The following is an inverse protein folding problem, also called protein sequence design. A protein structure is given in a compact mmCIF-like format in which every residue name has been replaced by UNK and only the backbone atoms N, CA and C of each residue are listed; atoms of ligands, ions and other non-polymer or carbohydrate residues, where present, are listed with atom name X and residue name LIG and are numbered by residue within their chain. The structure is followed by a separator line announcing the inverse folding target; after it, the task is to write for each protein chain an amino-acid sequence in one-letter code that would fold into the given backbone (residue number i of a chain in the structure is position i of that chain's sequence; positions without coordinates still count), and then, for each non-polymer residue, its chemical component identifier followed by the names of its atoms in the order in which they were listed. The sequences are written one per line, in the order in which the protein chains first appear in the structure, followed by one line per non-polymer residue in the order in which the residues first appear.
data_IF_301017709021
#
_entry.id   IF_301017709021
#
_cell.length_a   1.000
_cell.length_b   1.000
_cell.length_c   1.000
_cell.angle_alpha   90.00
_cell.angle_beta   90.00
_cell.angle_gamma   90.00
#
_symmetry.space_group_name_H-M   'P 1'
#
loop_
_entity.id
_entity.type
_entity.pdbx_description
1 polymer ?
#
# COMPACT_ATOMS: atom_id res chain seq x y z
N UNK A 1 7.80 17.63 106.25
CA UNK A 1 7.91 16.39 105.44
C UNK A 1 8.52 16.72 104.60
N UNK A 2 10.20 15.64 104.69
CA UNK A 2 11.01 15.63 103.70
C UNK A 2 12.20 16.40 103.93
N UNK A 3 13.48 15.54 104.31
CA UNK A 3 14.59 16.35 104.25
C UNK A 3 15.28 16.23 102.64
N UNK A 4 16.67 17.08 102.98
CA UNK A 4 17.40 17.97 102.06
C UNK A 4 18.13 17.59 101.28
N UNK A 5 19.08 18.75 100.23
CA UNK A 5 20.40 18.83 99.74
C UNK A 5 20.83 17.63 98.49
N UNK A 6 21.43 18.06 97.65
CA UNK A 6 22.86 18.23 97.46
C UNK A 6 22.45 18.94 95.82
N UNK A 7 23.56 19.81 95.16
CA UNK A 7 25.36 19.97 95.35
C UNK A 7 25.73 19.23 94.56
N UNK A 8 26.96 20.00 93.50
CA UNK A 8 27.62 19.54 92.84
C UNK A 8 27.75 20.05 91.22
N UNK A 9 28.52 20.53 90.65
CA UNK A 9 30.14 20.75 90.66
C UNK A 9 29.99 21.32 88.62
N UNK A 10 31.15 22.21 88.88
CA UNK A 10 31.32 23.00 88.02
C UNK A 10 32.23 21.97 86.68
N UNK A 11 32.11 21.85 85.43
CA UNK A 11 32.80 21.26 84.26
C UNK A 11 32.85 21.83 83.09
N UNK A 12 34.83 22.64 83.39
CA UNK A 12 35.77 22.78 82.00
C UNK A 12 35.14 22.95 80.86
N UNK A 13 35.43 23.91 79.95
CA UNK A 13 35.15 23.90 78.57
C UNK A 13 35.93 23.24 77.66
N UNK A 14 35.91 22.39 77.07
CA UNK A 14 36.91 21.44 76.00
C UNK A 14 36.60 21.93 74.97
N UNK A 15 37.57 22.77 73.90
CA UNK A 15 37.28 23.00 72.60
C UNK A 15 37.33 21.50 72.09
N UNK A 16 36.77 21.32 70.98
CA UNK A 16 36.46 20.29 70.06
C UNK A 16 36.71 21.41 68.95
N UNK A 17 38.19 20.65 68.60
CA UNK A 17 38.58 20.74 66.96
C UNK A 17 37.48 19.76 66.31
N UNK A 18 36.44 20.55 66.00
CA UNK A 18 35.70 19.29 64.79
C UNK A 18 36.11 19.61 63.92
N UNK A 19 36.77 18.10 62.99
CA UNK A 19 37.29 18.18 61.53
C UNK A 19 36.10 18.38 60.71
N UNK A 20 36.33 18.99 60.00
CA UNK A 20 35.27 19.16 58.75
C UNK A 20 36.10 18.04 57.75
N UNK A 21 35.79 16.66 57.80
CA UNK A 21 35.78 15.89 56.53
C UNK A 21 34.71 16.04 55.82
N UNK A 22 34.93 16.71 54.85
CA UNK A 22 34.58 16.75 53.66
C UNK A 22 35.01 15.71 52.47
N UNK A 23 34.44 14.21 53.15
CA UNK A 23 34.69 13.44 51.99
C UNK A 23 33.51 13.75 50.59
N UNK A 24 34.52 13.84 49.28
CA UNK A 24 33.33 14.21 48.66
C UNK A 24 33.04 12.87 48.35
N UNK A 25 31.79 12.60 48.52
CA UNK A 25 31.30 11.06 47.99
C UNK A 25 31.21 11.83 46.42
N UNK A 26 32.01 10.71 45.90
CA UNK A 26 32.03 10.36 44.21
C UNK A 26 30.58 9.98 44.21
N UNK A 27 30.33 10.58 43.14
CA UNK A 27 28.61 10.50 42.57
C UNK A 27 28.91 8.76 42.04
N UNK A 28 28.09 8.20 42.57
CA UNK A 28 28.09 6.47 41.54
C UNK A 28 27.82 7.11 40.50
N UNK A 29 27.82 6.00 39.42
CA UNK A 29 27.58 6.24 38.09
C UNK A 29 26.21 5.59 37.60
N UNK A 30 25.71 6.42 37.05
CA UNK A 30 23.79 6.80 36.20
C UNK A 30 23.99 6.18 35.10
N UNK A 31 23.53 4.64 35.01
CA UNK A 31 23.33 4.14 33.45
C UNK A 31 23.12 4.97 32.93
N UNK A 32 23.08 4.81 30.86
CA UNK A 32 22.64 5.60 30.22
C UNK A 32 21.01 5.35 29.73
N UNK A 33 20.35 6.11 29.51
CA UNK A 33 19.56 5.63 29.08
C UNK A 33 18.75 5.93 27.00
N UNK A 34 18.95 4.61 26.86
CA UNK A 34 18.79 4.45 25.24
C UNK A 34 17.76 5.14 24.31
N UNK A 35 17.41 5.62 23.45
CA UNK A 35 16.32 6.38 23.27
C UNK A 35 16.44 5.68 21.23
N UNK A 36 16.07 4.82 20.80
CA UNK A 36 16.22 4.10 19.43
C UNK A 36 15.08 5.38 18.51
N UNK A 37 14.40 6.08 18.81
CA UNK A 37 13.48 6.81 17.75
C UNK A 37 12.15 6.18 17.73
N UNK A 38 11.57 6.78 16.86
CA UNK A 38 9.72 6.29 16.94
C UNK A 38 9.92 5.19 15.91
N UNK A 39 8.81 4.44 15.74
CA UNK A 39 8.08 3.37 14.69
C UNK A 39 8.23 4.25 13.12
N UNK A 40 8.84 3.99 12.54
CA UNK A 40 8.56 4.07 10.81
C UNK A 40 7.85 3.87 9.95
N UNK A 41 7.41 3.98 8.91
CA UNK A 41 6.87 3.53 7.94
C UNK A 41 7.27 4.25 6.36
N UNK A 42 8.20 3.16 6.02
CA UNK A 42 8.57 3.90 4.41
C UNK A 42 8.43 2.88 3.35
N UNK A 43 8.56 3.48 2.28
CA UNK A 43 8.47 2.33 1.02
C UNK A 43 9.72 1.42 0.67
N UNK A 44 9.56 0.68 0.24
CA UNK A 44 11.04 -0.53 -0.65
C UNK A 44 11.35 0.38 -1.76
N UNK A 45 12.53 0.51 -1.37
CA UNK A 45 13.95 0.68 -1.89
C UNK A 45 14.02 2.15 -1.43
N UNK A 46 13.57 2.77 -0.46
CA UNK A 46 13.60 4.10 0.39
C UNK A 46 15.31 3.77 1.05
N UNK A 47 16.23 4.77 1.37
CA UNK A 47 16.92 4.77 2.41
C UNK A 47 16.61 5.48 3.75
N UNK A 48 16.96 4.74 4.52
CA UNK A 48 16.00 4.86 6.03
C UNK A 48 17.09 5.27 6.82
N UNK A 49 16.69 6.33 7.91
CA UNK A 49 18.11 7.16 9.11
C UNK A 49 16.92 6.48 10.24
N UNK A 50 17.98 5.52 11.24
CA UNK A 50 18.02 5.70 13.05
C UNK A 50 18.10 7.12 13.01
N UNK A 51 17.80 6.74 14.60
CA UNK A 51 18.36 8.09 15.63
C UNK A 51 18.02 8.04 16.84
N UNK A 52 19.04 7.66 17.56
CA UNK A 52 19.32 7.54 18.59
C UNK A 52 19.57 8.83 19.43
N UNK A 53 19.63 10.26 18.96
CA UNK A 53 19.27 11.46 19.49
C UNK A 53 18.61 11.73 20.84
N UNK A 54 17.91 10.32 20.77
CA UNK A 54 16.71 10.49 22.08
C UNK A 54 17.68 9.97 23.36
N UNK A 55 18.81 9.76 23.18
CA UNK A 55 19.63 8.55 24.25
C UNK A 55 20.21 9.46 25.38
N UNK A 56 20.22 9.47 26.19
CA UNK A 56 20.74 10.62 27.57
C UNK A 56 21.52 9.83 28.45
N UNK A 57 22.67 10.68 28.82
CA UNK A 57 23.12 10.48 30.52
C UNK A 57 22.83 11.22 31.85
N UNK A 58 23.09 10.77 32.38
CA UNK A 58 22.02 11.68 33.42
C UNK A 58 23.90 12.09 34.53
N UNK A 59 25.09 11.69 33.83
CA UNK A 59 26.25 12.31 34.53
C UNK A 59 26.87 13.13 33.61
N UNK A 60 26.53 12.97 32.43
CA UNK A 60 26.71 14.00 31.74
C UNK A 60 28.10 13.28 30.69
N UNK A 61 28.14 11.76 30.41
CA UNK A 61 29.65 11.08 30.17
C UNK A 61 29.10 10.77 28.62
N UNK A 62 30.21 10.71 27.75
CA UNK A 62 30.01 10.69 26.33
C UNK A 62 29.74 9.09 26.18
N UNK A 63 28.59 9.40 25.18
CA UNK A 63 27.76 8.11 24.74
C UNK A 63 28.41 7.18 23.35
N UNK A 64 28.52 6.04 23.39
CA UNK A 64 28.51 5.24 22.46
C UNK A 64 27.28 4.41 21.54
N UNK A 65 27.79 4.35 20.62
CA UNK A 65 26.45 3.49 20.15
C UNK A 65 26.03 2.20 19.27
N UNK A 66 25.63 1.00 19.77
CA UNK A 66 25.72 0.07 18.55
C UNK A 66 24.30 -0.53 18.18
N UNK A 67 24.28 -0.85 16.85
CA UNK A 67 23.01 -0.59 16.28
C UNK A 67 22.96 -2.56 15.82
N UNK A 68 21.84 -3.08 16.03
CA UNK A 68 21.75 -4.37 15.10
C UNK A 68 20.45 -4.68 14.69
N UNK A 69 20.38 -4.82 13.07
CA UNK A 69 19.83 -5.51 12.78
C UNK A 69 18.54 -6.86 12.82
N UNK A 70 17.69 -6.88 13.99
CA UNK A 70 17.39 -8.19 14.90
C UNK A 70 16.86 -9.37 14.00
N UNK A 71 15.45 -8.20 13.16
CA UNK A 71 14.43 -9.15 12.40
C UNK A 71 14.34 -8.49 11.29
N UNK A 72 14.18 -9.12 10.07
CA UNK A 72 13.93 -8.36 8.77
C UNK A 72 13.07 -9.52 8.10
N UNK A 73 12.67 -9.02 6.51
CA UNK A 73 11.37 -9.84 6.02
C UNK A 73 11.96 -10.86 5.20
N UNK A 74 11.42 -12.04 4.89
CA UNK A 74 11.97 -12.88 4.38
C UNK A 74 12.62 -12.63 3.21
N UNK A 75 14.11 -13.03 2.01
CA UNK A 75 14.00 -12.03 0.91
C UNK A 75 15.08 -11.34 1.08
N UNK A 76 15.12 -10.30 2.38
CA UNK A 76 16.07 -9.38 2.26
C UNK A 76 17.05 -9.36 2.82
N UNK A 77 18.44 -8.78 1.98
CA UNK A 77 19.77 -8.57 2.28
C UNK A 77 20.59 -7.67 2.65
N UNK A 78 19.34 -6.79 3.20
CA UNK A 78 20.12 -5.80 3.99
C UNK A 78 20.61 -5.86 5.18
N UNK A 79 21.35 -5.10 4.93
CA UNK A 79 22.17 -4.59 6.51
C UNK A 79 22.57 -2.86 7.05
N UNK A 80 22.79 -2.74 8.55
CA UNK A 80 23.29 -1.11 8.79
C UNK A 80 24.34 -0.77 8.40
N UNK A 81 24.54 0.49 7.99
CA UNK A 81 25.57 1.15 7.52
C UNK A 81 25.69 2.25 8.79
N UNK A 82 27.22 2.06 8.94
CA UNK A 82 27.72 3.29 10.16
C UNK A 82 26.58 2.55 11.68
N UNK A 83 26.66 1.56 12.09
CA UNK A 83 25.83 0.54 13.13
C UNK A 83 26.71 1.64 14.36
N UNK A 84 28.08 1.84 14.18
CA UNK A 84 28.29 2.37 15.15
C UNK A 84 28.18 4.04 15.50
N UNK A 85 27.26 4.61 14.82
CA UNK A 85 26.51 6.03 15.16
C UNK A 85 25.68 6.73 15.58
N UNK A 86 25.36 7.65 16.03
CA UNK A 86 24.11 7.90 16.30
C UNK A 86 22.91 7.77 15.50
N UNK A 87 23.30 7.95 14.19
CA UNK A 87 22.58 8.02 13.02
C UNK A 87 22.45 7.27 12.01
N UNK A 88 22.67 5.99 11.88
CA UNK A 88 23.10 4.69 10.96
C UNK A 88 21.78 5.26 9.88
N UNK A 89 21.93 4.11 9.31
CA UNK A 89 21.10 4.27 7.35
C UNK A 89 21.10 2.40 7.48
N UNK A 90 19.98 2.67 6.99
CA UNK A 90 19.78 1.02 5.74
C UNK A 90 19.14 0.96 4.65
N UNK A 91 18.95 0.24 4.09
CA UNK A 91 17.85 0.62 2.97
C UNK A 91 16.88 -0.28 2.94
N UNK A 92 15.65 0.10 2.94
CA UNK A 92 14.46 -0.79 2.89
C UNK A 92 14.15 -1.55 1.90
N UNK A 93 14.82 -3.36 1.30
CA UNK A 93 15.08 -3.64 -0.04
C UNK A 93 13.89 -4.69 -0.07
N UNK A 94 13.43 -4.67 0.88
CA UNK A 94 11.75 -6.02 0.82
C UNK A 94 10.61 -5.09 1.47
N UNK A 95 9.33 -5.46 1.12
CA UNK A 95 8.25 -4.84 2.33
C UNK A 95 7.83 -6.26 3.20
N UNK A 96 7.76 -5.42 4.27
CA UNK A 96 8.03 -6.35 5.70
C UNK A 96 8.11 -5.29 6.75
N UNK A 97 8.37 -5.88 8.32
CA UNK A 97 8.91 -5.44 9.25
C UNK A 97 10.41 -5.79 9.61
N UNK A 98 11.02 -4.60 9.96
CA UNK A 98 12.24 -4.36 10.26
C UNK A 98 12.46 -4.21 11.88
N UNK A 99 13.08 -4.71 12.60
CA UNK A 99 13.65 -4.48 13.79
C UNK A 99 14.73 -4.25 14.05
N UNK A 100 15.44 -3.28 14.61
CA UNK A 100 16.51 -2.76 15.13
C UNK A 100 16.78 -2.79 16.43
N UNK A 101 18.10 -3.20 16.87
CA UNK A 101 18.63 -3.04 18.26
C UNK A 101 18.75 -2.05 18.47
N UNK A 102 19.30 -1.45 20.04
CA UNK A 102 20.26 -0.30 20.03
C UNK A 102 21.19 -0.77 21.53
N UNK A 103 22.00 -0.55 21.45
CA UNK A 103 22.89 -0.60 22.71
C UNK A 103 23.34 0.60 23.03
N UNK A 104 23.56 1.25 24.15
CA UNK A 104 23.85 2.23 24.61
C UNK A 104 25.00 2.13 25.54
N UNK A 105 26.05 2.81 25.34
CA UNK A 105 27.39 2.99 26.89
C UNK A 105 27.95 4.37 27.22
N UNK A 106 27.85 5.06 28.41
CA UNK A 106 28.77 5.83 28.73
C UNK A 106 30.36 5.57 29.31
N UNK A 107 30.49 4.18 28.61
CA UNK A 107 32.30 3.48 28.87
C UNK A 107 32.10 2.79 30.42
N UNK A 108 31.32 3.22 31.22
CA UNK A 108 30.91 2.17 32.51
C UNK A 108 29.83 1.06 32.68
N UNK A 109 28.45 1.32 32.27
CA UNK A 109 27.50 0.86 32.26
C UNK A 109 26.65 0.62 30.78
N UNK A 110 25.86 0.06 30.41
CA UNK A 110 25.12 -0.18 29.19
C UNK A 110 23.94 -0.16 29.18
N UNK A 111 22.82 0.01 28.40
CA UNK A 111 21.55 -0.06 28.15
C UNK A 111 20.93 -0.11 26.92
N UNK A 112 19.97 -0.86 26.67
CA UNK A 112 19.26 -1.48 25.64
C UNK A 112 17.73 -0.67 25.19
N UNK A 113 17.44 -0.35 23.47
CA UNK A 113 16.19 -0.33 23.02
C UNK A 113 16.22 -0.66 22.03
N UNK A 114 14.64 -0.55 21.22
CA UNK A 114 14.45 -1.01 19.64
C UNK A 114 13.71 -0.02 19.11
N UNK A 115 14.03 0.06 17.73
CA UNK A 115 13.33 1.04 16.87
C UNK A 115 12.44 -0.48 15.50
N UNK A 116 11.56 -0.06 15.23
CA UNK A 116 10.65 -0.89 14.75
C UNK A 116 10.27 -0.15 13.41
N UNK A 117 10.99 -0.48 11.82
CA UNK A 117 10.04 0.35 10.84
C UNK A 117 9.65 -0.62 9.77
N UNK A 118 8.29 -0.21 9.40
CA UNK A 118 7.34 -0.86 8.42
C UNK A 118 7.47 -0.79 7.11
N UNK A 119 8.15 -1.37 6.40
CA UNK A 119 8.28 -1.17 5.32
C UNK A 119 7.21 -1.82 3.60
N UNK A 120 6.75 -0.93 3.05
CA UNK A 120 5.36 -0.54 2.72
C UNK A 120 5.65 -0.89 0.74
N UNK A 121 4.38 -1.34 -0.30
CA UNK A 121 5.12 -1.30 -1.61
C UNK A 121 4.29 -0.52 -1.91
N UNK A 122 4.37 0.05 -3.45
CA UNK A 122 3.43 0.73 -4.38
C UNK A 122 3.71 -0.09 -5.30
N UNK A 123 2.50 -0.62 -6.17
CA UNK A 123 2.64 -1.67 -7.33
C UNK A 123 3.40 -2.87 -7.20
N UNK A 124 2.70 -3.88 -6.54
CA UNK A 124 3.24 -4.88 -6.93
C UNK A 124 3.75 -5.19 -8.20
N UNK A 125 4.73 -6.24 -8.72
CA UNK A 125 4.88 -7.27 -10.17
C UNK A 125 4.24 -6.83 -11.45
N UNK A 126 4.02 -5.37 -11.67
CA UNK A 126 3.23 -5.04 -13.04
C UNK A 126 1.93 -4.06 -12.99
N UNK A 127 1.31 -3.67 -11.95
CA UNK A 127 0.15 -3.07 -11.40
C UNK A 127 0.64 -1.83 -10.28
N UNK A 128 -0.61 -0.97 -10.29
CA UNK A 128 -0.48 0.10 -9.24
C UNK A 128 -2.03 0.20 -8.92
N UNK A 129 -2.72 0.08 -7.92
CA UNK A 129 -4.04 0.17 -6.98
C UNK A 129 -3.96 1.78 -6.97
N UNK A 130 -4.86 2.69 -7.36
CA UNK A 130 -5.11 3.95 -7.73
C UNK A 130 -6.69 4.05 -6.96
N UNK A 131 -6.87 5.41 -6.05
CA UNK A 131 -7.94 5.93 -5.05
C UNK A 131 -8.77 6.59 -6.71
N UNK A 132 -10.00 7.34 -6.04
CA UNK A 132 -11.10 7.74 -6.65
C UNK A 132 -10.63 8.69 -7.58
N UNK A 133 -9.61 9.30 -7.13
CA UNK A 133 -8.85 10.25 -7.78
C UNK A 133 -7.65 10.37 -8.97
N UNK A 134 -7.79 8.91 -8.88
CA UNK A 134 -5.80 8.23 -9.67
C UNK A 134 -4.97 8.45 -8.88
N UNK A 135 -4.75 9.04 -7.77
CA UNK A 135 -3.81 8.83 -6.90
C UNK A 135 -2.79 7.35 -6.46
N UNK A 136 -1.82 6.96 -6.88
CA UNK A 136 -1.43 6.22 -5.99
C UNK A 136 -1.79 4.94 -4.94
N UNK A 137 -1.96 4.19 -4.63
CA UNK A 137 -2.11 4.04 -3.37
C UNK A 137 -1.21 2.36 -2.86
N UNK A 138 -0.95 2.24 -1.67
CA UNK A 138 0.03 1.10 -1.21
C UNK A 138 -0.81 -0.32 -1.95
N UNK A 139 0.19 -1.55 -2.01
CA UNK A 139 -0.22 -2.57 -2.00
C UNK A 139 -1.34 -3.35 -1.26
N UNK A 140 -1.14 -2.95 0.03
CA UNK A 140 -1.62 -3.24 1.31
C UNK A 140 -3.32 -2.26 1.30
N UNK A 141 -3.58 -1.98 0.54
CA UNK A 141 -4.77 -0.96 0.32
C UNK A 141 -5.96 -2.03 -0.34
N UNK A 142 -7.03 -1.85 1.03
CA UNK A 142 -8.29 -2.75 1.73
C UNK A 142 -9.00 -2.42 0.50
N UNK A 143 -9.36 -1.18 -0.70
CA UNK A 143 -9.77 -0.85 -1.46
C UNK A 143 -9.50 0.45 -2.41
N UNK A 144 -9.76 0.25 -4.11
CA UNK A 144 -8.99 0.98 -4.71
C UNK A 144 -10.03 1.09 -5.77
N UNK A 145 -9.99 2.24 -6.60
CA UNK A 145 -11.31 2.72 -7.76
C UNK A 145 -10.45 2.21 -9.33
N UNK A 146 -9.52 2.09 -9.13
CA UNK A 146 -8.62 1.87 -10.63
C UNK A 146 -7.47 1.55 -10.24
N UNK A 147 -6.47 0.59 -11.56
CA UNK A 147 -5.05 -0.17 -11.42
C UNK A 147 -4.54 0.61 -13.12
N UNK A 148 -3.90 0.88 -12.15
CA UNK A 148 -2.62 1.02 -13.25
C UNK A 148 -1.75 -0.04 -13.85
N UNK A 149 -1.47 0.13 -14.90
CA UNK A 149 -1.23 -1.14 -15.44
C UNK A 149 0.74 -0.76 -16.21
N UNK A 150 1.08 -0.68 -15.35
CA UNK A 150 2.67 -0.09 -15.77
C UNK A 150 3.36 -0.88 -17.13
N UNK A 151 2.99 -1.73 -17.79
CA UNK A 151 3.37 -2.25 -19.02
C UNK A 151 2.76 -1.69 -20.03
N UNK A 152 1.60 -1.55 -20.33
CA UNK A 152 0.51 -1.32 -20.73
C UNK A 152 0.51 0.25 -21.01
N UNK A 153 0.82 0.79 -19.97
CA UNK A 153 0.53 2.70 -19.26
C UNK A 153 -1.10 2.45 -19.94
N UNK A 154 -1.54 2.06 -19.33
CA UNK A 154 -3.12 2.43 -19.03
C UNK A 154 -3.71 1.97 -17.80
N UNK A 155 -5.15 2.71 -17.38
CA UNK A 155 -5.51 2.93 -16.40
C UNK A 155 -6.78 2.10 -16.52
N UNK A 156 -6.81 0.94 -15.97
CA UNK A 156 -8.07 0.30 -15.78
C UNK A 156 -9.05 0.14 -14.83
N UNK A 157 -10.26 0.19 -14.98
CA UNK A 157 -11.84 0.77 -14.14
C UNK A 157 -11.53 -0.49 -13.54
N UNK A 158 -11.84 -0.54 -12.11
CA UNK A 158 -11.82 -1.76 -10.82
C UNK A 158 -13.80 -1.91 -11.38
N UNK A 159 -14.26 -2.79 -11.19
CA UNK A 159 -15.95 -3.25 -10.77
C UNK A 159 -16.13 -3.06 -9.54
N UNK A 160 -17.39 -2.86 -8.95
CA UNK A 160 -17.83 -2.72 -8.18
C UNK A 160 -19.21 -3.98 -7.75
N UNK A 161 -19.82 -4.04 -6.14
CA UNK A 161 -20.19 -5.02 -5.74
C UNK A 161 -21.36 -4.30 -5.46
N UNK A 162 -22.17 -3.05 -5.54
CA UNK A 162 -23.13 -2.31 -5.39
C UNK A 162 -24.11 -1.99 -6.00
N UNK A 163 -24.78 -2.80 -6.91
CA UNK A 163 -25.72 -2.69 -7.55
C UNK A 163 -25.85 -1.30 -8.89
N UNK A 164 -24.50 -0.46 -8.54
CA UNK A 164 -24.53 0.83 -9.56
C UNK A 164 -24.32 0.32 -10.82
N UNK A 165 -24.35 0.92 -12.06
CA UNK A 165 -23.75 0.67 -13.34
C UNK A 165 -22.46 0.29 -13.19
N UNK A 166 -21.19 0.59 -12.13
CA UNK A 166 -20.27 -0.33 -12.62
C UNK A 166 -20.00 -1.58 -11.94
N UNK A 167 -21.28 -2.05 -11.37
CA UNK A 167 -21.62 -3.23 -10.22
C UNK A 167 -21.05 -4.15 -11.90
N UNK A 168 -20.61 -5.54 -10.77
CA UNK A 168 -19.59 -6.17 -11.92
C UNK A 168 -20.92 -7.10 -12.52
N UNK A 169 -22.05 -7.41 -11.98
CA UNK A 169 -22.93 -8.12 -12.41
C UNK A 169 -23.78 -8.00 -13.48
N UNK A 170 -23.38 -6.23 -13.89
CA UNK A 170 -24.16 -5.13 -14.89
C UNK A 170 -23.22 -5.48 -16.26
N UNK A 171 -24.39 -6.70 -17.12
CA UNK A 171 -24.35 -6.85 -18.82
C UNK A 171 -24.34 -5.89 -19.70
N UNK A 172 -24.12 -5.24 -20.70
CA UNK A 172 -24.50 -4.39 -21.84
C UNK A 172 -24.33 -4.48 -22.92
N UNK A 173 -24.82 -3.74 -23.72
CA UNK A 173 -25.29 -3.81 -25.35
C UNK A 173 -24.11 -3.22 -25.92
N UNK A 174 -23.44 -3.52 -27.09
CA UNK A 174 -22.48 -3.08 -27.63
C UNK A 174 -22.65 -2.15 -29.13
N UNK A 175 -23.93 -1.24 -28.70
CA UNK A 175 -24.13 -0.48 -30.03
C UNK A 175 -23.14 0.41 -29.79
N UNK A 176 -22.92 1.17 -31.24
CA UNK A 176 -21.96 2.16 -30.80
C UNK A 176 -22.79 3.61 -32.21
N UNK A 177 -22.68 4.65 -31.60
CA UNK A 177 -23.51 5.70 -32.18
C UNK A 177 -23.34 6.20 -33.47
N UNK A 178 -22.13 5.84 -34.31
CA UNK A 178 -21.39 6.68 -35.44
C UNK A 178 -21.69 5.49 -36.49
N UNK A 179 -21.90 4.36 -36.31
CA UNK A 179 -21.74 3.08 -37.59
C UNK A 179 -23.04 2.68 -37.93
N UNK A 180 -24.29 3.21 -37.82
CA UNK A 180 -25.54 1.97 -38.21
C UNK A 180 -26.24 2.74 -39.12
N UNK A 181 -25.67 2.14 -40.04
CA UNK A 181 -27.25 1.70 -41.31
C UNK A 181 -27.31 0.50 -41.04
N UNK A 182 -28.85 0.31 -41.90
CA UNK A 182 -29.02 -1.08 -41.88
C UNK A 182 -28.73 -2.38 -41.65
N UNK A 183 -29.14 -2.72 -40.54
CA UNK A 183 -29.08 -4.23 -40.26
C UNK A 183 -30.64 -5.22 -40.42
N UNK A 184 -29.85 -6.10 -41.28
CA UNK A 184 -31.45 -6.64 -41.90
C UNK A 184 -32.47 -6.93 -40.38
N UNK A 185 -33.15 -6.62 -40.83
CA UNK A 185 -34.67 -7.26 -39.57
C UNK A 185 -34.87 -7.51 -38.22
N UNK A 186 -34.01 -6.27 -37.75
CA UNK A 186 -33.81 -6.42 -36.20
C UNK A 186 -33.97 -4.61 -36.28
N UNK A 187 -35.19 -4.13 -35.16
CA UNK A 187 -35.49 -2.70 -34.85
C UNK A 187 -34.25 -2.11 -34.55
N UNK A 188 -33.68 -0.86 -35.18
CA UNK A 188 -32.66 -0.19 -34.29
C UNK A 188 -33.04 0.35 -33.37
N UNK A 189 -32.00 0.39 -32.03
CA UNK A 189 -31.84 1.04 -31.27
C UNK A 189 -32.02 2.54 -31.51
N UNK A 190 -33.11 3.24 -30.94
CA UNK A 190 -33.61 4.74 -30.90
C UNK A 190 -32.12 5.44 -29.96
N UNK A 191 -32.03 6.48 -30.58
CA UNK A 191 -30.89 7.63 -29.79
C UNK A 191 -30.83 7.15 -27.87
N UNK A 192 -32.13 7.56 -27.88
CA UNK A 192 -32.04 7.16 -26.08
C UNK A 192 -31.74 5.42 -25.74
N UNK A 193 -31.84 5.16 -26.33
CA UNK A 193 -31.82 3.63 -26.13
C UNK A 193 -29.58 3.36 -26.51
N UNK A 194 -29.88 4.09 -27.34
CA UNK A 194 -27.86 4.68 -27.29
C UNK A 194 -27.68 4.91 -26.31
N UNK A 195 -28.23 6.46 -25.56
CA UNK A 195 -27.31 7.15 -24.76
C UNK A 195 -28.01 6.70 -23.22
N UNK A 196 -28.60 5.42 -23.29
CA UNK A 196 -28.90 4.56 -22.58
C UNK A 196 -27.73 3.96 -21.23
N UNK A 197 -27.70 4.21 -20.28
CA UNK A 197 -26.54 3.43 -19.24
C UNK A 197 -26.71 2.29 -19.66
N UNK A 198 -27.55 1.29 -19.99
CA UNK A 198 -27.21 -0.33 -20.55
C UNK A 198 -27.05 -0.43 -21.59
N UNK A 199 -25.60 0.27 -22.19
CA UNK A 199 -25.08 0.07 -23.65
C UNK A 199 -23.73 0.53 -23.27
N UNK A 200 -22.25 0.22 -24.18
CA UNK A 200 -21.26 0.26 -23.81
C UNK A 200 -21.49 1.98 -24.13
N UNK A 201 -21.97 2.57 -25.23
CA UNK A 201 -21.98 4.22 -25.23
C UNK A 201 -22.44 4.87 -24.09
N UNK A 202 -23.22 4.76 -23.43
CA UNK A 202 -24.02 5.37 -22.09
C UNK A 202 -23.59 4.78 -20.76
N UNK A 203 -22.85 3.95 -20.88
CA UNK A 203 -21.74 3.67 -19.51
C UNK A 203 -20.77 4.10 -20.01
N UNK A 204 -20.01 4.20 -21.42
CA UNK A 204 -18.62 4.96 -20.89
C UNK A 204 -18.86 6.41 -20.78
N UNK A 205 -19.90 7.08 -21.18
CA UNK A 205 -20.65 8.77 -21.25
C UNK A 205 -20.35 8.53 -19.79
N UNK A 206 -21.31 7.81 -19.05
CA UNK A 206 -21.11 8.30 -17.52
C UNK A 206 -19.91 8.04 -16.61
N UNK A 207 -19.08 7.10 -16.88
CA UNK A 207 -17.74 6.64 -16.43
C UNK A 207 -17.32 8.16 -16.59
N UNK A 208 -16.84 9.07 -18.13
CA UNK A 208 -16.61 9.78 -18.00
C UNK A 208 -17.07 10.93 -17.45
N UNK A 209 -18.18 11.54 -17.32
CA UNK A 209 -18.82 12.59 -16.87
C UNK A 209 -19.21 12.50 -15.14
N UNK A 210 -18.82 11.51 -14.55
CA UNK A 210 -18.05 11.00 -12.92
C UNK A 210 -16.81 11.29 -13.01
N UNK A 211 -15.82 11.40 -14.13
CA UNK A 211 -14.59 12.02 -13.50
C UNK A 211 -13.42 10.61 -12.71
N UNK A 212 -14.15 9.40 -13.15
CA UNK A 212 -13.31 8.17 -12.27
C UNK A 212 -12.37 7.85 -12.18
N UNK A 213 -11.22 8.36 -11.26
CA UNK A 213 -10.02 8.24 -11.48
C UNK A 213 -9.32 9.06 -11.96
N UNK A 214 -9.72 10.28 -11.82
CA UNK A 214 -9.55 11.76 -11.98
C UNK A 214 -9.58 11.81 -13.67
N UNK A 215 -10.32 10.89 -14.64
CA UNK A 215 -10.28 10.25 -16.01
C UNK A 215 -11.12 11.10 -17.15
N UNK A 216 -11.57 11.75 -17.63
CA UNK A 216 -12.45 11.64 -18.73
C UNK A 216 -12.39 11.00 -20.09
N UNK A 217 -11.89 10.47 -20.00
CA UNK A 217 -10.95 9.71 -21.70
C UNK A 217 -11.20 8.18 -21.18
N UNK A 218 -12.03 7.51 -20.71
CA UNK A 218 -12.39 6.23 -20.65
C UNK A 218 -12.96 5.57 -22.27
N UNK A 219 -12.71 4.45 -22.17
CA UNK A 219 -13.20 3.73 -24.13
C UNK A 219 -13.07 2.58 -23.58
N UNK A 220 -13.99 2.22 -24.36
CA UNK A 220 -13.78 0.43 -24.42
C UNK A 220 -11.98 0.24 -25.04
N UNK A 221 -11.96 -1.05 -24.15
CA UNK A 221 -10.33 -1.45 -24.61
C UNK A 221 -10.48 -2.34 -26.03
N UNK A 222 -9.53 -2.19 -26.90
CA UNK A 222 -9.12 -2.86 -27.67
C UNK A 222 -8.95 -4.39 -27.21
N UNK A 223 -9.14 -5.61 -27.92
CA UNK A 223 -8.93 -6.75 -27.52
C UNK A 223 -7.04 -7.18 -27.21
N UNK A 224 -6.08 -6.41 -27.94
CA UNK A 224 -5.01 -6.62 -27.35
C UNK A 224 -4.63 -6.09 -25.61
N UNK A 225 -5.44 -4.93 -25.27
CA UNK A 225 -5.19 -4.38 -24.13
C UNK A 225 -5.77 -5.22 -23.08
N UNK A 226 -7.58 -5.84 -23.39
CA UNK A 226 -7.80 -7.05 -22.56
C UNK A 226 -7.41 -8.58 -22.63
N UNK A 227 -6.32 -8.95 -23.73
CA UNK A 227 -5.98 -9.85 -23.57
C UNK A 227 -4.41 -10.06 -22.51
N UNK A 228 -3.96 -8.90 -22.58
CA UNK A 228 -2.71 -8.23 -21.89
C UNK A 228 -3.08 -8.34 -20.20
N UNK A 229 -4.53 -8.15 -19.99
CA UNK A 229 -4.94 -8.36 -18.60
C UNK A 229 -4.98 -9.74 -18.36
N UNK A 230 -4.43 -11.07 -18.93
CA UNK A 230 -4.27 -12.12 -18.35
C UNK A 230 -2.95 -13.02 -18.46
N UNK A 231 -3.41 -13.49 -17.34
CA UNK A 231 -1.79 -14.38 -16.89
C UNK A 231 -1.34 -15.72 -18.54
N UNK A 232 -0.61 -15.32 -18.27
CA UNK A 232 0.21 -16.45 -19.67
C UNK A 232 0.04 -17.95 -19.18
N UNK A 233 -0.84 -18.60 -18.53
CA UNK A 233 -1.15 -19.96 -17.66
C UNK A 233 -1.84 -20.62 -18.58
N UNK A 234 -2.00 -21.68 -18.44
CA UNK A 234 -2.99 -23.06 -18.88
C UNK A 234 -4.51 -22.95 -18.55
N UNK A 235 -5.14 -21.82 -17.93
CA UNK A 235 -5.96 -20.94 -17.99
C UNK A 235 -5.60 -19.71 -17.66
N UNK A 236 -6.09 -18.64 -18.62
CA UNK A 236 -5.97 -17.34 -18.50
C UNK A 236 -7.04 -17.00 -17.50
N UNK A 237 -6.39 -16.44 -16.61
CA UNK A 237 -7.49 -15.46 -15.64
C UNK A 237 -7.09 -13.95 -15.55
N UNK A 238 -7.28 -13.17 -14.86
CA UNK A 238 -6.89 -11.93 -14.59
C UNK A 238 -6.69 -11.65 -13.32
N UNK A 239 -5.96 -10.80 -13.12
CA UNK A 239 -4.72 -11.04 -11.67
C UNK A 239 -6.42 -10.67 -10.48
N UNK A 240 -6.70 -11.52 -9.80
CA UNK A 240 -8.03 -11.03 -9.02
C UNK A 240 -7.34 -10.19 -7.72
N UNK A 241 -6.37 -10.00 -7.23
CA UNK A 241 -5.50 -9.53 -6.50
C UNK A 241 -6.03 -7.68 -6.88
N UNK A 242 -5.79 -7.11 -8.19
CA UNK A 242 -5.97 -6.18 -8.22
C UNK A 242 -7.18 -5.67 -9.09
N UNK A 243 -8.21 -6.73 -9.75
CA UNK A 243 -9.40 -7.33 -10.81
C UNK A 243 -10.18 -8.05 -10.06
N UNK A 244 -10.87 -7.66 -8.62
CA UNK A 244 -11.78 -8.33 -8.35
C UNK A 244 -12.80 -8.09 -8.63
N UNK A 245 -13.96 -8.95 -8.36
CA UNK A 245 -15.10 -8.71 -8.92
C UNK A 245 -15.45 -9.05 -10.79
N UNK A 246 -14.69 -10.10 -10.69
CA UNK A 246 -15.25 -10.81 -12.00
C UNK A 246 -15.95 -12.03 -11.28
N UNK A 247 -16.94 -12.50 -12.60
CA UNK A 247 -17.41 -14.02 -12.71
C UNK A 247 -16.59 -14.96 -13.15
N UNK A 248 -15.92 -15.58 -12.47
CA UNK A 248 -15.07 -16.74 -12.93
C UNK A 248 -15.59 -18.35 -12.97
N UNK A 249 -16.79 -18.39 -13.09
CA UNK A 249 -17.83 -19.49 -13.65
C UNK A 249 -17.94 -19.53 -14.63
N UNK A 250 -17.78 -20.69 -14.95
CA UNK A 250 -18.00 -21.15 -16.63
C UNK A 250 -19.32 -20.67 -17.19
N UNK A 251 -19.12 -20.41 -18.51
CA UNK A 251 -20.53 -19.71 -19.33
C UNK A 251 -21.10 -19.07 -18.54
N UNK A 252 -20.78 -18.43 -17.63
CA UNK A 252 -21.67 -17.23 -17.33
C UNK A 252 -21.66 -15.81 -18.44
N UNK A 253 -22.05 -15.10 -18.67
CA UNK A 253 -22.75 -14.70 -19.44
C UNK A 253 -21.74 -12.99 -18.89
N UNK A 254 -21.02 -12.89 -17.59
CA UNK A 254 -20.05 -12.24 -17.29
C UNK A 254 -18.63 -12.63 -17.05
N UNK A 255 -18.51 -13.66 -17.73
CA UNK A 255 -17.00 -13.69 -18.43
C UNK A 255 -16.69 -13.20 -19.66
N UNK A 256 -17.34 -12.81 -20.17
CA UNK A 256 -17.09 -12.32 -21.41
C UNK A 256 -17.08 -10.68 -21.52
N UNK A 257 -16.16 -9.71 -22.19
CA UNK A 257 -16.16 -8.23 -21.70
C UNK A 257 -16.17 -8.26 -23.29
N UNK A 258 -16.69 -6.88 -23.60
CA UNK A 258 -16.77 -6.28 -25.16
C UNK A 258 -15.07 -5.74 -25.08
N UNK A 259 -14.79 -5.71 -26.16
CA UNK A 259 -13.61 -4.47 -26.47
C UNK A 259 -14.61 -4.13 -27.82
N UNK A 260 -13.52 -2.69 -28.29
CA UNK A 260 -13.66 -1.37 -29.30
C UNK A 260 -13.35 -2.47 -30.63
N UNK A 261 -12.90 -3.91 -31.06
CA UNK A 261 -12.77 -4.74 -32.05
C UNK A 261 -14.09 -5.22 -32.86
N UNK A 262 -14.03 -4.83 -34.05
CA UNK A 262 -15.05 -5.48 -34.48
C UNK A 262 -14.89 -6.02 -36.22
N UNK A 263 -15.74 -7.05 -36.35
CA UNK A 263 -15.58 -7.39 -37.71
C UNK A 263 -16.77 -7.22 -38.68
N UNK A 264 -17.40 -5.73 -38.29
CA UNK A 264 -18.61 -5.55 -38.75
C UNK A 264 -19.44 -4.94 -38.46
N UNK A 265 -21.00 -4.18 -39.07
CA UNK A 265 -21.94 -3.01 -38.29
C UNK A 265 -22.47 -4.06 -37.20
N UNK A 266 -22.91 -5.41 -37.63
CA UNK A 266 -23.87 -5.89 -36.34
C UNK A 266 -22.92 -6.66 -35.98
N UNK A 267 -21.60 -6.85 -35.70
CA UNK A 267 -20.63 -7.72 -34.42
C UNK A 267 -19.74 -7.11 -34.01
N UNK A 268 -19.30 -7.27 -32.81
CA UNK A 268 -17.90 -6.92 -31.76
C UNK A 268 -17.55 -7.84 -31.28
N UNK A 269 -16.43 -7.76 -31.32
CA UNK A 269 -15.60 -8.78 -30.58
C UNK A 269 -15.81 -8.69 -29.16
N UNK A 270 -15.82 -10.05 -28.30
CA UNK A 270 -15.94 -10.15 -27.35
C UNK A 270 -14.33 -11.20 -26.51
N UNK A 271 -14.04 -11.03 -25.21
CA UNK A 271 -12.83 -11.66 -24.65
C UNK A 271 -13.05 -12.29 -23.47
N UNK A 272 -12.89 -13.56 -23.34
CA UNK A 272 -13.42 -14.34 -22.13
C UNK A 272 -12.33 -13.92 -21.30
N UNK A 273 -12.23 -13.67 -19.70
CA UNK A 273 -11.69 -13.16 -18.37
C UNK A 273 -11.88 -14.69 -17.50
N UNK A 274 -12.07 -16.23 -18.95
CA UNK A 274 -11.82 -17.42 -18.10
C UNK A 274 -12.06 -17.79 -19.52
N UNK A 275 -10.61 -18.86 -19.60
CA UNK A 275 -11.13 -20.02 -20.59
C UNK A 275 -10.43 -20.97 -19.97
N UNK A 276 -10.63 -22.61 -20.35
CA UNK A 276 -10.28 -24.02 -20.64
C UNK A 276 -9.39 -23.93 -21.47
N UNK A 277 -9.15 -23.68 -22.45
CA UNK A 277 -8.65 -23.46 -23.71
C UNK A 277 -7.96 -22.33 -24.39
N UNK A 278 -6.39 -22.23 -24.30
CA UNK A 278 -5.84 -20.84 -24.84
C UNK A 278 -6.30 -20.57 -26.19
N UNK A 279 -7.32 -21.35 -27.10
CA UNK A 279 -7.85 -21.11 -28.56
C UNK A 279 -8.80 -20.51 -27.74
N UNK A 280 -9.65 -20.80 -27.04
CA UNK A 280 -10.97 -20.29 -27.15
C UNK A 280 -11.50 -19.47 -25.97
N UNK A 281 -10.93 -17.89 -26.51
CA UNK A 281 -11.16 -17.25 -25.39
C UNK A 281 -11.32 -15.45 -25.91
N UNK A 282 -11.81 -15.91 -27.79
CA UNK A 282 -12.36 -14.62 -28.02
C UNK A 282 -13.09 -14.98 -29.25
N UNK A 283 -14.52 -14.26 -29.23
CA UNK A 283 -15.41 -14.71 -30.10
C UNK A 283 -16.14 -13.17 -30.56
N UNK A 284 -16.94 -13.33 -31.99
CA UNK A 284 -17.67 -12.07 -32.08
C UNK A 284 -19.28 -12.85 -31.93
N UNK A 285 -19.60 -11.81 -31.50
CA UNK A 285 -21.34 -11.69 -30.98
C UNK A 285 -21.57 -10.38 -31.78
N UNK A 286 -23.09 -10.63 -31.42
CA UNK A 286 -23.80 -9.90 -32.32
C UNK A 286 -24.08 -8.29 -30.97
N UNK A 287 -24.20 -7.03 -31.65
CA UNK A 287 -24.33 -6.28 -30.54
C UNK A 287 -25.47 -5.77 -29.67
N UNK A 288 -26.50 -6.48 -30.08
CA UNK A 288 -27.87 -6.63 -29.29
C UNK A 288 -26.95 -7.63 -27.69
N UNK A 289 -26.59 -8.78 -28.11
CA UNK A 289 -26.20 -9.40 -26.78
C UNK A 289 -25.30 -8.52 -25.92
N UNK A 290 -25.25 -9.21 -24.51
CA UNK A 290 -25.26 -8.61 -23.34
C UNK A 290 -24.23 -9.50 -22.69
N UNK A 291 -23.49 -8.28 -22.43
CA UNK A 291 -21.59 -8.92 -21.81
C UNK A 291 -20.91 -7.63 -20.83
N UNK A 292 -20.19 -8.47 -20.44
CA UNK A 292 -19.41 -7.41 -19.02
C UNK A 292 -18.67 -6.07 -20.19
N UNK A 293 -18.15 -5.13 -19.27
CA UNK A 293 -17.24 -4.56 -19.78
C UNK A 293 -16.50 -3.95 -18.84
N UNK A 294 -15.25 -3.70 -19.35
CA UNK A 294 -14.35 -3.17 -18.17
C UNK A 294 -13.54 -1.46 -19.02
N UNK A 295 -13.64 -0.50 -18.79
CA UNK A 295 -12.89 0.46 -19.22
C UNK A 295 -11.61 0.38 -18.99
N UNK A 296 -11.19 1.64 -19.88
CA UNK A 296 -9.44 1.61 -20.07
C UNK A 296 -9.54 2.91 -20.37
N UNK A 297 -8.27 3.58 -19.60
CA UNK A 297 -7.67 4.80 -20.42
C UNK A 297 -6.50 4.95 -20.27
N UNK A 298 -5.60 5.68 -21.36
CA UNK A 298 -4.21 5.83 -21.63
C UNK A 298 -3.68 6.46 -20.34
N UNK A 299 -2.45 6.52 -20.56
CA UNK A 299 -1.27 7.10 -18.88
C UNK A 299 -0.98 8.54 -19.84
N UNK A 300 -1.49 9.57 -19.61
CA UNK A 300 -1.01 11.05 -20.09
C UNK A 300 0.80 10.92 -20.18
#
# INVERSE_FOLDING_TARGET
MGFPKIGCAAVLLGAFLGACGGGEQQAENAAPVAGAGKSQVVVTGETVTLDASASFDGDGDTLTYQWTLISKPDGSSTGVSGSDTQKPVFVADSPGSYTFGLAVSDGKASSTNAATVTVVTYGSAGYTKLDEHGQPLLDSAASWSCVLDKAGKLVWEVKTKDGSSRDWRRLYTNYDSVKQPQLDGVNFPTTAQIDAVTNTVGYQGAVNSAGLCGGKDWRLPTQRELSGLLTQSSAPYVDGIYFPDVDLSAGSSSEWFWSSTSAGEATAQVVSFKTYSPVYFMWFDFRSAAHSLRLVRSVQ
#
